data_IF_022206082992
#
_entry.id   IF_022206082992
#
_cell.length_a   1.000
_cell.length_b   1.000
_cell.length_c   1.000
_cell.angle_alpha   90.00
_cell.angle_beta   90.00
_cell.angle_gamma   90.00
#
_symmetry.space_group_name_H-M   'P 1'
#
loop_
_entity.id
_entity.type
_entity.pdbx_description
1 polymer ?
#
# COMPACT_ATOMS: atom_id res chain seq x y z
N UNK A 1 -5.65 -4.94 24.52
CA UNK A 1 -4.75 -4.87 25.59
C UNK A 1 -3.47 -5.41 25.52
N UNK A 2 -3.34 -6.86 25.20
CA UNK A 2 -2.60 -7.54 25.12
C UNK A 2 -1.43 -7.41 24.13
N UNK A 3 -1.90 -6.33 22.83
CA UNK A 3 -0.69 -5.99 22.07
C UNK A 3 -1.18 -4.22 21.82
N UNK A 4 -1.48 -3.59 22.67
CA UNK A 4 -1.66 -2.51 22.73
C UNK A 4 -0.43 -1.09 22.27
N UNK A 5 0.87 -2.05 22.85
CA UNK A 5 2.09 -1.18 22.28
C UNK A 5 2.27 -1.70 21.02
N UNK A 6 2.35 -2.47 20.34
CA UNK A 6 2.78 -2.47 18.96
C UNK A 6 1.47 -2.30 17.74
N UNK A 7 0.34 -2.20 18.50
CA UNK A 7 -1.09 -2.07 17.22
C UNK A 7 -0.81 -0.14 17.94
N UNK A 8 -0.77 0.37 18.53
CA UNK A 8 -0.90 1.83 18.39
C UNK A 8 0.48 2.39 18.63
N UNK A 9 0.21 4.08 18.65
CA UNK A 9 1.56 4.70 18.43
C UNK A 9 1.09 6.38 18.44
N UNK A 10 1.82 7.10 19.55
CA UNK A 10 1.37 8.36 19.86
C UNK A 10 1.74 9.01 18.49
N UNK A 11 0.66 9.77 17.48
CA UNK A 11 0.58 10.91 16.33
C UNK A 11 1.92 11.69 16.68
N UNK A 12 2.99 12.42 16.02
CA UNK A 12 3.17 13.17 15.86
C UNK A 12 2.73 14.50 14.96
N UNK A 13 1.61 14.53 14.61
CA UNK A 13 0.76 15.16 13.88
C UNK A 13 -0.41 15.97 15.01
N UNK A 14 -0.99 15.13 16.07
CA UNK A 14 -1.66 15.13 16.74
C UNK A 14 -1.89 15.00 18.49
N UNK A 15 -0.24 14.25 18.63
CA UNK A 15 -0.16 14.07 19.87
C UNK A 15 -0.92 12.87 20.55
N UNK A 16 -2.38 12.60 20.00
CA UNK A 16 -3.04 11.68 20.29
C UNK A 16 -2.52 9.93 19.95
N UNK A 17 -3.27 9.07 20.74
CA UNK A 17 -2.92 7.64 20.12
C UNK A 17 -3.13 7.66 19.23
N UNK A 18 -2.70 6.34 18.02
CA UNK A 18 -3.29 6.65 17.17
C UNK A 18 -3.20 4.78 16.63
N UNK A 19 -3.66 4.03 15.61
CA UNK A 19 -3.21 3.22 14.77
C UNK A 19 -2.06 3.18 14.56
N UNK A 20 -1.38 2.19 14.46
CA UNK A 20 0.35 2.30 13.84
C UNK A 20 0.15 1.89 12.94
N UNK A 21 -1.21 1.62 11.64
CA UNK A 21 -1.09 1.66 10.70
C UNK A 21 -1.23 2.98 9.67
N UNK A 22 -1.79 4.02 10.81
CA UNK A 22 -1.91 5.42 10.11
C UNK A 22 -0.41 6.55 10.69
N UNK A 23 0.09 5.69 11.48
CA UNK A 23 1.47 6.74 12.23
C UNK A 23 2.80 6.88 11.30
N UNK A 24 3.04 7.96 11.32
CA UNK A 24 4.03 8.18 10.88
C UNK A 24 5.38 8.14 11.57
N UNK A 25 6.30 7.22 10.95
CA UNK A 25 7.77 7.02 11.62
C UNK A 25 8.83 8.43 12.22
N UNK A 26 8.85 7.94 13.34
CA UNK A 26 9.81 9.36 13.63
C UNK A 26 11.16 8.23 13.98
N UNK A 27 11.01 7.18 14.50
CA UNK A 27 12.44 6.44 15.02
C UNK A 27 12.82 5.24 14.58
N UNK A 28 13.84 4.59 14.73
CA UNK A 28 14.07 3.47 14.26
C UNK A 28 13.03 2.33 15.39
N UNK A 29 12.66 2.59 16.79
CA UNK A 29 11.77 1.64 17.49
C UNK A 29 10.74 1.83 16.87
N UNK A 30 10.18 3.12 16.00
CA UNK A 30 8.78 2.65 14.81
C UNK A 30 8.85 1.66 14.34
N UNK A 31 10.17 1.69 12.95
CA UNK A 31 10.65 0.57 12.52
C UNK A 31 10.61 -0.75 12.94
N UNK A 32 10.92 -0.85 14.32
CA UNK A 32 11.12 -2.17 14.59
C UNK A 32 9.89 -2.79 15.10
N UNK A 33 8.76 -1.81 16.20
CA UNK A 33 7.68 -2.00 16.45
C UNK A 33 6.90 -2.30 15.20
N UNK A 34 6.73 -1.68 13.90
CA UNK A 34 5.96 -1.78 12.80
C UNK A 34 5.97 -3.74 12.49
N UNK A 35 7.49 -4.00 12.00
CA UNK A 35 8.23 -5.15 11.79
C UNK A 35 7.25 -6.21 12.95
N UNK A 36 8.02 -5.80 14.11
CA UNK A 36 6.70 -6.84 15.01
C UNK A 36 5.37 -6.86 15.20
N UNK A 37 4.50 -5.80 15.13
CA UNK A 37 3.11 -5.65 14.10
C UNK A 37 3.21 -6.38 13.10
N UNK A 38 3.78 -6.29 12.63
CA UNK A 38 3.36 -7.65 11.26
C UNK A 38 3.97 -8.54 11.24
N UNK A 39 4.71 -9.17 11.43
CA UNK A 39 5.35 -10.40 11.87
C UNK A 39 3.78 -11.58 12.86
N UNK A 40 3.73 -10.20 13.87
CA UNK A 40 2.25 -10.84 14.95
C UNK A 40 1.12 -11.05 13.68
N UNK A 41 0.88 -10.49 12.79
CA UNK A 41 -0.38 -10.18 12.23
C UNK A 41 -0.31 -11.38 11.17
N UNK A 42 0.64 -11.58 10.63
CA UNK A 42 0.92 -12.57 9.47
C UNK A 42 0.54 -14.06 10.44
N UNK A 43 1.19 -14.31 11.69
CA UNK A 43 1.04 -15.04 12.17
C UNK A 43 -0.59 -15.35 13.37
N UNK A 44 -1.17 -14.36 13.13
CA UNK A 44 -2.85 -14.96 13.69
C UNK A 44 -3.40 -14.77 12.45
N UNK A 45 -3.14 -14.21 11.42
CA UNK A 45 -4.12 -14.43 10.09
C UNK A 45 -4.12 -15.53 9.45
N UNK A 46 -2.84 -15.45 9.10
CA UNK A 46 -1.91 -16.78 8.52
C UNK A 46 -1.94 -16.31 6.61
N UNK A 47 -2.45 -14.91 6.74
CA UNK A 47 -2.94 -14.13 4.89
C UNK A 47 -2.19 -12.80 5.38
N UNK A 48 -2.46 -12.48 4.51
CA UNK A 48 -1.77 -10.63 4.06
C UNK A 48 -3.43 -10.10 4.77
N UNK A 49 -2.67 -9.10 5.47
CA UNK A 49 -3.58 -8.17 5.98
C UNK A 49 -4.00 -7.06 5.31
N UNK A 50 -3.22 -6.71 4.39
CA UNK A 50 -3.41 -5.72 3.00
C UNK A 50 -3.67 -4.02 3.80
N UNK A 51 -2.62 -3.63 5.01
CA UNK A 51 -2.67 -2.79 5.43
C UNK A 51 -1.54 -1.50 5.23
N UNK A 52 -0.65 -2.58 4.97
CA UNK A 52 0.79 -2.24 5.22
C UNK A 52 1.24 -1.32 3.63
N UNK A 53 0.39 -1.40 2.38
CA UNK A 53 0.63 -0.26 1.34
C UNK A 53 0.67 0.71 1.86
N UNK A 54 -0.76 1.27 2.06
CA UNK A 54 -1.14 2.94 2.74
C UNK A 54 -0.47 3.63 3.42
N UNK A 55 0.06 2.44 4.76
CA UNK A 55 0.72 2.94 5.85
C UNK A 55 2.39 3.22 5.22
N UNK A 56 3.10 2.40 4.09
CA UNK A 56 4.50 2.99 3.57
C UNK A 56 4.18 3.82 2.70
N UNK A 57 3.17 3.80 2.17
CA UNK A 57 2.81 4.90 0.70
C UNK A 57 2.79 6.54 1.63
N UNK A 58 2.35 6.60 3.17
CA UNK A 58 2.08 7.28 3.28
C UNK A 58 3.53 8.28 4.15
N UNK A 59 4.45 7.29 4.62
CA UNK A 59 5.88 7.82 4.87
C UNK A 59 6.65 8.28 3.96
N UNK A 60 6.69 7.73 2.62
CA UNK A 60 7.33 8.11 1.77
C UNK A 60 6.43 9.37 0.75
N UNK A 61 5.49 9.64 1.18
CA UNK A 61 4.77 10.91 0.39
C UNK A 61 5.33 12.05 1.57
N UNK A 62 5.00 11.67 2.92
CA UNK A 62 5.37 12.77 3.93
C UNK A 62 6.47 13.17 3.72
N UNK A 63 7.29 12.61 3.59
CA UNK A 63 8.76 13.36 3.85
C UNK A 63 9.09 13.75 2.45
N UNK A 64 8.41 13.21 1.17
CA UNK A 64 8.64 13.85 0.10
C UNK A 64 8.18 15.18 -0.09
N UNK A 65 6.88 15.49 0.06
CA UNK A 65 6.33 16.75 -0.26
C UNK A 65 6.94 17.87 0.80
N UNK A 66 7.62 16.90 1.44
CA UNK A 66 8.25 17.99 2.85
C UNK A 66 9.65 18.93 1.90
N UNK A 67 10.19 18.22 1.22
CA UNK A 67 11.25 18.15 0.53
C UNK A 67 11.06 18.82 -0.82
N UNK A 68 9.89 18.50 -1.32
CA UNK A 68 9.01 19.34 -2.77
C UNK A 68 9.11 20.57 -2.21
N UNK A 69 8.20 21.08 -1.21
CA UNK A 69 8.19 22.13 -0.95
C UNK A 69 9.35 22.96 -0.36
N UNK A 70 10.15 22.70 0.40
CA UNK A 70 11.37 23.45 0.16
C UNK A 70 12.24 23.89 -1.11
N UNK A 71 12.00 22.87 -2.15
CA UNK A 71 13.00 22.93 -3.28
C UNK A 71 12.37 23.63 -4.44
N UNK A 72 10.33 23.62 -4.34
CA UNK A 72 9.78 23.94 -5.22
C UNK A 72 8.96 25.26 -4.85
N UNK A 73 8.47 25.56 -3.67
CA UNK A 73 8.11 26.58 -3.19
C UNK A 73 5.97 26.57 -3.03
N UNK A 74 6.02 24.61 -3.29
CA UNK A 74 4.82 24.15 -3.15
C UNK A 74 4.06 24.18 -1.95
N UNK A 75 3.05 24.19 -1.63
CA UNK A 75 2.36 23.64 -0.53
C UNK A 75 1.49 22.21 -0.63
N UNK A 76 2.55 20.88 -0.85
CA UNK A 76 1.76 19.76 -0.52
C UNK A 76 1.94 19.39 0.33
N UNK A 77 3.33 19.64 1.39
CA UNK A 77 3.29 19.32 2.58
C UNK A 77 1.72 19.56 3.69
N UNK A 78 1.75 20.95 3.36
CA UNK A 78 0.37 21.41 4.31
C UNK A 78 -0.60 19.95 3.81
N UNK A 79 -1.02 20.61 2.44
CA UNK A 79 -2.11 19.55 1.95
C UNK A 79 -2.09 17.82 2.87
N UNK A 80 -0.77 17.40 2.65
CA UNK A 80 -0.65 16.09 2.95
C UNK A 80 -0.95 16.03 4.70
N UNK A 81 -0.49 16.98 5.32
CA UNK A 81 -0.41 16.99 6.96
C UNK A 81 -1.73 17.06 7.00
N UNK A 82 -2.65 18.00 6.58
CA UNK A 82 -4.04 18.16 6.77
C UNK A 82 -4.97 16.60 6.76
N UNK A 83 -4.80 16.05 4.73
CA UNK A 83 -4.87 15.06 4.81
C UNK A 83 -5.08 13.80 6.02
N UNK A 84 -3.86 13.53 6.50
CA UNK A 84 -3.41 12.41 7.13
C UNK A 84 -3.91 12.48 8.83
N UNK A 85 -3.80 14.09 8.83
CA UNK A 85 -4.48 13.94 10.13
C UNK A 85 -5.92 13.92 10.27
N UNK A 86 -6.72 13.70 9.25
CA UNK A 86 -8.12 13.62 8.82
C UNK A 86 -8.10 11.76 9.17
N UNK A 87 -6.81 11.44 8.35
CA UNK A 87 -7.24 9.87 8.42
C UNK A 87 -7.08 9.39 9.80
N UNK A 88 -5.84 10.05 10.81
CA UNK A 88 -5.87 9.74 11.71
C UNK A 88 -7.01 9.51 12.94
N UNK A 89 -7.73 11.07 12.68
CA UNK A 89 -9.17 11.47 13.93
C UNK A 89 -10.10 10.33 13.66
N UNK A 90 -10.10 10.08 12.40
CA UNK A 90 -11.11 9.18 11.96
C UNK A 90 -11.04 7.78 11.83
N UNK A 91 -9.63 7.18 12.26
CA UNK A 91 -9.02 5.82 12.03
C UNK A 91 -9.25 5.17 10.52
N UNK A 92 -9.44 5.69 9.39
CA UNK A 92 -9.62 5.33 8.05
C UNK A 92 -8.46 4.56 7.87
N UNK A 93 -9.01 3.56 6.54
CA UNK A 93 -8.11 2.86 5.58
C UNK A 93 -7.92 3.66 4.80
N UNK A 94 -6.78 3.42 4.39
CA UNK A 94 -5.95 4.25 3.16
C UNK A 94 -5.24 2.84 2.46
N UNK A 95 -5.66 2.91 0.89
CA UNK A 95 -4.87 1.84 0.26
C UNK A 95 -3.38 2.77 -0.28
N UNK A 96 -2.58 2.09 -0.94
CA UNK A 96 -1.78 2.94 -1.42
C UNK A 96 -1.33 2.23 -3.04
N UNK A 97 -1.50 3.27 -4.17
CA UNK A 97 -1.63 2.68 -5.47
C UNK A 97 -0.38 3.17 -6.25
N UNK A 98 0.22 2.38 -6.70
CA UNK A 98 1.83 2.68 -7.07
C UNK A 98 2.10 2.29 -8.62
N UNK A 99 1.70 1.11 -8.29
CA UNK A 99 1.77 0.25 -9.66
C UNK A 99 0.77 0.86 -10.93
N UNK A 100 1.21 1.43 -11.96
CA UNK A 100 0.36 1.50 -13.45
C UNK A 100 0.52 0.27 -13.82
N UNK A 101 -0.32 0.21 -15.22
CA UNK A 101 -0.31 -1.38 -16.17
C UNK A 101 0.77 -1.47 -16.61
N UNK A 102 1.65 -0.47 -17.30
CA UNK A 102 2.94 -0.02 -18.09
C UNK A 102 2.42 -0.67 -19.53
N UNK A 103 3.39 -0.36 -20.26
CA UNK A 103 3.58 -0.86 -21.61
C UNK A 103 4.56 -1.47 -21.95
N UNK A 104 5.25 -0.91 -23.04
CA UNK A 104 6.76 -0.93 -23.34
C UNK A 104 7.41 -0.89 -22.07
N UNK A 105 8.34 -1.47 -21.52
CA UNK A 105 9.21 -1.33 -20.67
C UNK A 105 10.61 -0.62 -20.63
N UNK A 106 10.88 -0.09 -22.12
CA UNK A 106 11.98 0.86 -22.65
C UNK A 106 11.47 2.04 -22.76
N UNK A 107 10.37 2.29 -22.51
CA UNK A 107 9.90 3.44 -22.82
C UNK A 107 9.54 4.24 -21.51
N UNK A 108 9.24 5.54 -22.03
CA UNK A 108 9.04 6.90 -20.93
C UNK A 108 7.34 6.45 -20.86
N UNK A 109 6.89 6.67 -19.77
CA UNK A 109 5.32 7.00 -19.61
C UNK A 109 4.30 7.68 -21.08
N UNK A 110 4.90 9.21 -21.17
CA UNK A 110 4.96 9.88 -21.93
C UNK A 110 5.19 9.67 -23.76
N UNK A 111 5.82 8.44 -23.62
CA UNK A 111 6.27 7.46 -24.91
C UNK A 111 5.29 6.37 -25.29
N UNK A 112 4.46 6.05 -24.41
CA UNK A 112 3.22 4.71 -24.73
C UNK A 112 2.81 4.75 -26.06
N UNK A 113 2.36 4.04 -26.40
CA UNK A 113 1.72 4.36 -27.57
C UNK A 113 0.00 4.53 -26.77
N UNK A 114 -0.46 3.95 -26.13
CA UNK A 114 -1.48 4.54 -25.19
C UNK A 114 -1.16 4.90 -24.33
N UNK A 115 -1.02 6.42 -24.02
CA UNK A 115 -1.09 7.19 -22.73
C UNK A 115 -1.73 6.85 -21.23
N UNK A 116 -3.06 6.14 -21.05
CA UNK A 116 -3.79 5.75 -20.72
C UNK A 116 -2.55 4.51 -20.02
N UNK A 117 -2.39 3.61 -20.17
CA UNK A 117 -1.37 2.64 -19.58
C UNK A 117 -0.25 3.26 -18.09
N UNK A 118 -0.32 4.69 -17.87
CA UNK A 118 0.03 5.22 -16.96
C UNK A 118 -0.72 6.35 -16.52
N UNK A 119 -0.80 6.15 -14.84
CA UNK A 119 -1.84 7.08 -14.45
C UNK A 119 -1.93 9.09 -14.85
N UNK A 120 -2.04 9.42 -15.46
CA UNK A 120 -1.76 10.74 -15.26
C UNK A 120 -2.44 11.73 -15.74
N UNK A 121 -2.52 13.21 -15.64
CA UNK A 121 -3.47 14.07 -15.75
C UNK A 121 -3.49 14.92 -17.34
N UNK A 122 -4.84 14.56 -17.26
CA UNK A 122 -5.63 15.29 -18.50
C UNK A 122 -6.24 16.35 -18.56
N UNK A 123 -6.00 17.38 -17.48
CA UNK A 123 -6.83 18.71 -17.60
C UNK A 123 -6.40 19.55 -16.39
N UNK A 124 -6.02 20.13 -16.46
CA UNK A 124 -5.89 21.45 -14.86
C UNK A 124 -6.79 22.43 -14.89
N UNK A 125 -7.30 23.03 -13.98
CA UNK A 125 -8.20 23.77 -13.48
C UNK A 125 -7.85 24.84 -12.67
N UNK A 126 -8.30 25.91 -12.09
CA UNK A 126 -8.52 26.54 -10.71
C UNK A 126 -8.38 25.99 -10.12
N UNK A 127 -8.98 25.01 -9.89
CA UNK A 127 -10.09 23.92 -8.25
C UNK A 127 -9.06 22.85 -8.39
N UNK A 128 -8.54 22.36 -9.42
CA UNK A 128 -7.66 20.52 -9.12
C UNK A 128 -7.54 20.25 -10.53
N UNK A 129 -7.14 19.35 -10.77
CA UNK A 129 -6.83 18.21 -11.64
C UNK A 129 -7.84 17.02 -11.92
N UNK A 130 -8.34 16.33 -13.39
CA UNK A 130 -8.45 15.48 -13.82
C UNK A 130 -7.73 14.53 -14.32
N UNK A 131 -7.96 13.33 -13.90
CA UNK A 131 -6.80 12.33 -13.93
C UNK A 131 -7.37 11.28 -14.71
N UNK A 132 -6.65 10.23 -15.68
CA UNK A 132 -7.19 9.24 -16.39
C UNK A 132 -5.87 8.00 -16.37
N UNK A 133 -5.94 6.72 -16.75
CA UNK A 133 -5.42 6.09 -16.48
C UNK A 133 -5.65 4.66 -16.00
N UNK A 134 -5.36 3.87 -14.99
CA UNK A 134 -5.24 2.73 -14.31
C UNK A 134 -3.97 2.38 -13.51
N UNK A 135 -4.34 2.05 -12.36
CA UNK A 135 -3.57 1.61 -11.35
C UNK A 135 -3.52 -0.25 -10.99
N UNK A 136 -2.76 -1.25 -11.32
CA UNK A 136 -2.87 -2.69 -11.46
C UNK A 136 -2.58 -3.30 -10.01
N UNK A 137 -3.25 -4.47 -9.48
CA UNK A 137 -2.53 -4.66 -8.29
C UNK A 137 -3.08 -4.30 -7.15
N UNK A 138 -4.10 -3.86 -6.47
CA UNK A 138 -3.81 -2.73 -5.49
C UNK A 138 -4.76 -3.74 -4.45
N UNK A 139 -3.77 -3.93 -3.80
CA UNK A 139 -4.58 -4.72 -2.80
C UNK A 139 -4.96 -4.03 -1.30
N UNK A 140 -6.47 -4.56 -1.06
CA UNK A 140 -6.73 -3.92 0.08
C UNK A 140 -7.66 -2.86 -0.44
N UNK A 141 -7.68 -2.38 -1.28
CA UNK A 141 -8.40 -0.73 -2.08
C UNK A 141 -10.34 -0.88 -1.98
N UNK A 142 -10.79 -2.50 -2.21
CA UNK A 142 -12.08 -2.71 -1.62
C UNK A 142 -12.00 -2.21 -0.02
N UNK A 143 -11.43 -2.53 1.10
CA UNK A 143 -11.57 -2.60 2.35
C UNK A 143 -10.35 -0.92 2.77
N UNK A 144 -10.95 0.02 1.87
CA UNK A 144 -10.07 1.37 1.88
C UNK A 144 -11.31 2.75 1.97
N UNK A 145 -11.28 3.93 2.72
CA UNK A 145 -12.19 4.94 2.71
C UNK A 145 -11.09 5.51 1.54
N UNK A 146 -9.72 5.62 1.55
CA UNK A 146 -9.19 6.13 0.73
C UNK A 146 -8.07 6.00 -0.26
N UNK A 147 -7.07 6.01 -1.56
CA UNK A 147 -6.32 5.52 -1.94
C UNK A 147 -5.72 6.58 -2.53
N UNK A 148 -4.12 6.45 -1.86
CA UNK A 148 -3.10 7.28 -1.61
C UNK A 148 -2.25 7.11 -3.32
N UNK A 149 -2.57 7.82 -4.17
CA UNK A 149 -2.21 7.48 -5.46
C UNK A 149 -0.23 7.85 -5.55
N UNK A 150 0.47 7.09 -5.96
CA UNK A 150 1.65 7.09 -6.72
C UNK A 150 2.19 7.32 -7.91
N UNK A 151 3.44 8.00 -8.21
CA UNK A 151 4.09 7.40 -9.47
C UNK A 151 4.47 6.31 -9.37
N UNK A 152 5.17 5.24 -10.37
CA UNK A 152 5.26 4.08 -10.30
C UNK A 152 7.01 3.90 -10.83
N UNK A 153 7.60 4.60 -11.35
CA UNK A 153 8.99 4.94 -12.08
C UNK A 153 9.30 6.10 -12.11
N UNK A 154 11.00 6.20 -11.79
CA UNK A 154 11.36 7.48 -11.80
C UNK A 154 10.91 8.18 -13.45
N UNK A 155 10.88 9.39 -13.28
CA UNK A 155 10.14 9.92 -14.86
C UNK A 155 11.49 11.02 -15.48
N UNK A 156 11.37 11.78 -16.55
CA UNK A 156 11.57 12.82 -17.14
C UNK A 156 11.10 14.02 -17.42
N UNK A 157 12.05 14.94 -18.00
CA UNK A 157 11.57 15.67 -18.57
C UNK A 157 10.65 15.27 -19.84
N UNK A 158 9.21 16.05 -19.97
CA UNK A 158 8.41 15.09 -20.47
C UNK A 158 7.52 14.65 -20.05
N UNK A 159 7.30 14.10 -19.02
CA UNK A 159 6.60 13.23 -18.22
C UNK A 159 5.99 14.08 -17.16
N UNK A 160 5.88 15.26 -17.12
CA UNK A 160 5.33 16.06 -16.28
C UNK A 160 4.18 15.78 -15.75
N UNK A 161 3.19 15.16 -16.53
CA UNK A 161 1.33 14.70 -16.68
C UNK A 161 1.65 13.32 -15.94
N UNK A 162 2.60 12.94 -15.51
CA UNK A 162 2.88 11.58 -14.91
C UNK A 162 3.18 11.53 -13.63
N UNK A 163 3.72 12.40 -13.60
CA UNK A 163 4.40 13.17 -12.05
C UNK A 163 3.38 13.45 -10.87
N UNK A 164 2.51 12.50 -11.00
CA UNK A 164 1.20 13.16 -10.14
C UNK A 164 0.89 12.18 -8.89
N UNK A 165 1.02 13.02 -7.19
CA UNK A 165 0.54 11.49 -6.20
C UNK A 165 -0.22 12.60 -5.78
N UNK A 166 -1.60 11.98 -5.02
CA UNK A 166 -2.85 12.82 -4.18
C UNK A 166 -3.66 11.62 -3.81
N UNK A 167 -4.63 11.96 -3.09
CA UNK A 167 -5.86 10.78 -2.20
C UNK A 167 -6.78 11.27 -2.85
N UNK A 168 -7.67 10.39 -3.22
CA UNK A 168 -8.91 10.76 -3.56
C UNK A 168 -9.99 9.05 -2.63
N UNK A 169 -11.25 9.30 -2.42
CA UNK A 169 -12.31 8.52 -1.97
C UNK A 169 -12.11 7.06 -2.62
N UNK A 170 -12.26 6.12 -2.08
CA UNK A 170 -12.52 5.20 -3.23
C UNK A 170 -13.07 4.86 -3.87
N UNK A 171 -14.24 5.60 -3.94
CA UNK A 171 -15.52 5.42 -4.72
C UNK A 171 -16.06 6.67 -5.51
N UNK A 172 -14.80 7.72 -5.62
CA UNK A 172 -14.79 8.76 -6.68
C UNK A 172 -15.62 8.55 -7.50
N UNK A 173 -16.28 9.63 -8.25
CA UNK A 173 -16.54 9.44 -9.55
C UNK A 173 -15.67 9.31 -10.42
N UNK A 174 -16.10 8.31 -11.66
CA UNK A 174 -14.93 7.87 -12.65
C UNK A 174 -14.33 7.01 -12.46
N UNK A 175 -14.36 6.16 -11.04
CA UNK A 175 -13.80 5.03 -10.85
C UNK A 175 -14.54 4.03 -11.01
N UNK A 176 -13.68 2.99 -11.66
CA UNK A 176 -14.01 1.82 -12.44
C UNK A 176 -13.08 0.37 -11.64
N UNK A 177 -13.85 -0.53 -11.04
CA UNK A 177 -13.25 -1.36 -10.52
C UNK A 177 -13.09 -2.80 -10.91
N UNK A 178 -12.18 -3.46 -11.73
CA UNK A 178 -12.26 -4.77 -11.96
C UNK A 178 -11.10 -5.82 -11.21
N UNK A 179 -12.45 -6.50 -10.71
CA UNK A 179 -12.34 -7.12 -9.73
C UNK A 179 -11.19 -8.68 -10.39
N UNK A 180 -9.92 -8.77 -9.46
CA UNK A 180 -8.99 -9.61 -9.58
C UNK A 180 -9.34 -10.85 -8.77
N UNK A 181 -9.75 -11.87 -9.69
CA UNK A 181 -9.64 -13.65 -8.94
C UNK A 181 -8.58 -14.13 -8.12
N UNK A 182 -8.44 -14.35 -6.89
CA UNK A 182 -7.42 -14.77 -6.67
C UNK A 182 -7.22 -16.19 -6.20
N UNK A 183 -6.77 -16.96 -6.19
CA UNK A 183 -6.62 -19.12 -5.88
C UNK A 183 -7.64 -19.02 -5.35
N UNK A 184 -8.05 -18.46 -4.03
CA UNK A 184 -8.72 -19.08 -2.55
C UNK A 184 -10.13 -18.45 -3.22
N UNK A 185 -10.66 -17.67 -4.07
CA UNK A 185 -11.87 -16.74 -3.84
C UNK A 185 -12.84 -17.47 -3.43
N UNK A 186 -12.76 -18.43 -4.41
CA UNK A 186 -14.25 -19.97 -4.45
C UNK A 186 -14.29 -20.45 -3.02
N UNK A 187 -13.33 -20.39 -2.19
CA UNK A 187 -13.53 -21.09 -0.81
C UNK A 187 -14.14 -20.06 0.15
N UNK A 188 -14.44 -18.60 -0.04
CA UNK A 188 -15.16 -17.79 0.33
C UNK A 188 -16.79 -17.61 0.55
N UNK A 189 -17.07 -18.54 -0.85
CA UNK A 189 -18.17 -18.76 -0.88
C UNK A 189 -18.94 -19.97 -1.29
N UNK A 190 -17.93 -21.04 0.38
CA UNK A 190 -18.36 -22.63 0.06
C UNK A 190 -19.03 -22.19 1.99
N UNK A 191 -20.24 -22.56 2.12
CA UNK A 191 -21.01 -22.61 3.12
C UNK A 191 -20.17 -23.31 4.37
N UNK A 192 -19.12 -24.39 4.40
CA UNK A 192 -18.97 -25.24 5.16
C UNK A 192 -17.65 -25.44 5.42
N UNK A 193 -16.69 -24.47 5.17
CA UNK A 193 -15.59 -24.84 4.55
C UNK A 193 -14.57 -23.96 5.80
N UNK A 194 -14.28 -25.37 6.57
CA UNK A 194 -13.32 -24.72 7.76
C UNK A 194 -11.96 -24.86 7.55
N UNK A 195 -11.26 -25.01 6.33
CA UNK A 195 -10.10 -25.32 5.89
C UNK A 195 -9.53 -24.15 5.42
N UNK A 196 -9.41 -23.23 5.32
CA UNK A 196 -8.99 -22.01 4.91
C UNK A 196 -9.39 -20.92 5.92
N UNK A 197 -9.70 -21.00 7.00
CA UNK A 197 -9.90 -20.05 8.11
C UNK A 197 -9.80 -18.79 7.71
N UNK A 198 -8.27 -18.73 8.11
CA UNK A 198 -7.08 -17.17 7.85
C UNK A 198 -7.48 -16.56 6.86
N UNK A 199 -7.53 -17.08 5.46
CA UNK A 199 -7.93 -17.00 4.20
C UNK A 199 -9.44 -16.31 4.08
N UNK A 200 -10.65 -16.92 4.08
CA UNK A 200 -11.83 -16.75 4.78
C UNK A 200 -12.24 -15.48 5.07
N UNK A 201 -11.48 -15.30 6.26
CA UNK A 201 -11.83 -13.81 7.24
C UNK A 201 -10.54 -13.11 6.94
N UNK A 202 -10.21 -13.11 6.64
CA UNK A 202 -8.51 -11.85 6.46
C UNK A 202 -7.95 -11.97 5.08
N UNK A 203 -8.42 -13.23 3.90
CA UNK A 203 -7.68 -12.78 2.85
C UNK A 203 -8.52 -11.31 2.26
N UNK A 204 -7.58 -10.91 1.14
CA UNK A 204 -8.28 -9.31 0.51
C UNK A 204 -8.55 -9.71 -0.66
N UNK A 205 -8.96 -9.05 -1.05
CA UNK A 205 -9.01 -8.56 -2.90
C UNK A 205 -8.45 -7.67 -3.39
N UNK A 206 -7.51 -8.36 -4.61
CA UNK A 206 -6.71 -7.21 -5.30
C UNK A 206 -7.96 -7.06 -6.79
N UNK A 207 -7.78 -5.22 -6.86
CA UNK A 207 -8.78 -4.79 -8.00
C UNK A 207 -7.79 -4.13 -9.06
N UNK A 208 -7.77 -4.18 -10.40
CA UNK A 208 -7.68 -3.18 -10.93
C UNK A 208 -8.53 -1.72 -11.46
N UNK A 209 -7.50 -0.81 -10.82
CA UNK A 209 -8.51 0.42 -10.57
C UNK A 209 -8.55 1.31 -11.96
N UNK A 210 -9.28 1.51 -12.26
CA UNK A 210 -9.46 2.87 -13.78
C UNK A 210 -10.14 4.12 -13.33
N UNK A 211 -9.27 5.01 -13.80
CA UNK A 211 -9.41 6.35 -13.36
C UNK A 211 -10.38 6.28 -14.55
N UNK A 212 -11.11 7.20 -15.08
CA UNK A 212 -11.90 7.83 -16.04
C UNK A 212 -12.29 9.36 -16.04
N UNK A 213 -11.51 10.11 -16.00
CA UNK A 213 -11.48 11.66 -15.63
C UNK A 213 -11.47 12.19 -14.36
N UNK A 214 -11.42 11.71 -13.45
CA UNK A 214 -11.48 11.85 -11.84
C UNK A 214 -10.98 13.08 -11.56
N UNK A 215 -12.04 13.72 -10.67
CA UNK A 215 -11.28 14.98 -10.50
C UNK A 215 -10.82 15.43 -9.12
N UNK A 216 -9.41 16.04 -8.88
CA UNK A 216 -8.51 15.92 -7.85
C UNK A 216 -8.66 17.31 -7.26
N UNK A 217 -9.34 17.78 -6.33
CA UNK A 217 -9.43 18.60 -5.71
C UNK A 217 -7.45 19.63 -5.25
N UNK A 218 -7.34 20.70 -5.61
CA UNK A 218 -5.99 21.24 -5.21
C UNK A 218 -5.48 20.65 -3.63
N UNK A 219 -5.97 20.68 -2.98
CA UNK A 219 -5.84 20.31 -1.35
C UNK A 219 -5.44 18.75 -0.61
N UNK A 220 -5.73 17.88 -2.10
CA UNK A 220 -5.86 16.39 -2.00
C UNK A 220 -4.47 16.33 -2.91
N UNK A 221 -3.98 17.02 -3.62
CA UNK A 221 -2.71 16.84 -4.63
C UNK A 221 -1.43 16.78 -3.51
N UNK A 222 -0.77 16.10 -3.71
CA UNK A 222 0.72 15.76 -2.66
C UNK A 222 2.03 16.13 -3.76
N UNK A 223 1.81 16.20 -5.18
CA UNK A 223 2.90 16.03 -6.39
C UNK A 223 2.20 16.64 -7.57
N UNK A 224 2.99 17.33 -8.66
CA UNK A 224 1.78 17.97 -10.05
C UNK A 224 2.78 17.86 -10.71
N UNK A 225 3.72 17.13 -11.46
CA UNK A 225 4.76 17.80 -12.19
C UNK A 225 5.66 17.78 -12.17
N UNK A 226 6.38 17.60 -10.77
CA UNK A 226 7.36 17.69 -10.25
C UNK A 226 8.55 16.66 -10.36
N UNK A 227 8.90 16.27 -11.57
CA UNK A 227 9.21 14.70 -12.26
C UNK A 227 10.05 14.09 -11.15
N UNK A 228 11.38 15.28 -10.70
CA UNK A 228 12.74 14.79 -9.57
C UNK A 228 11.92 14.44 -8.61
N UNK A 229 11.27 14.43 -7.90
CA UNK A 229 10.20 13.87 -6.88
C UNK A 229 9.37 12.73 -7.13
N UNK A 230 9.53 12.42 -7.95
CA UNK A 230 8.30 11.16 -8.59
C UNK A 230 9.13 10.11 -8.39
N UNK A 231 10.73 9.98 -8.68
CA UNK A 231 11.40 9.12 -8.01
C UNK A 231 12.00 9.12 -6.59
N UNK A 232 11.65 9.59 -6.48
CA UNK A 232 12.17 10.22 -4.33
C UNK A 232 11.19 9.54 -3.90
N UNK A 233 9.30 9.45 -4.21
CA UNK A 233 8.75 8.77 -4.01
C UNK A 233 8.26 7.22 -3.88
N UNK A 234 8.98 6.90 -5.29
CA UNK A 234 9.14 5.48 -5.64
C UNK A 234 10.34 4.78 -4.80
N UNK A 235 11.53 5.46 -4.52
CA UNK A 235 12.55 4.65 -3.81
C UNK A 235 11.91 4.86 -2.35
N UNK A 236 11.49 5.74 -1.69
CA UNK A 236 11.10 5.39 -0.32
C UNK A 236 10.05 4.51 -0.07
N UNK A 237 9.14 4.74 -0.89
CA UNK A 237 7.98 3.74 -0.53
C UNK A 237 8.42 2.44 -0.74
N UNK A 238 9.51 1.83 -1.90
CA UNK A 238 10.10 0.37 -2.54
C UNK A 238 10.54 0.31 -0.81
N UNK A 239 11.01 1.31 -0.05
CA UNK A 239 12.24 0.77 1.25
C UNK A 239 11.45 0.73 2.29
N UNK A 240 10.15 1.65 2.50
CA UNK A 240 9.63 0.93 3.08
C UNK A 240 8.55 -0.52 3.00
N UNK A 241 8.01 -0.62 1.83
CA UNK A 241 7.87 -1.73 1.43
C UNK A 241 8.31 -2.99 1.56
N UNK A 242 9.61 -2.89 1.31
CA UNK A 242 10.56 -4.32 1.89
C UNK A 242 10.79 -4.43 2.80
N UNK A 243 10.59 -3.46 3.85
CA UNK A 243 10.88 -3.92 5.33
C UNK A 243 9.16 -4.07 5.83
N UNK A 244 7.79 -4.10 5.49
CA UNK A 244 6.88 -4.52 5.67
C UNK A 244 6.86 -6.04 5.36
N UNK A 245 7.31 -6.47 4.38
CA UNK A 245 7.39 -8.03 3.89
C UNK A 245 8.79 -8.37 5.05
N UNK A 246 9.41 -7.89 5.22
CA UNK A 246 10.47 -8.70 6.48
C UNK A 246 9.35 -8.56 7.81
N UNK A 247 8.66 -8.34 8.06
CA UNK A 247 7.43 -8.59 9.27
C UNK A 247 6.32 -9.56 8.54
N UNK A 248 5.41 -8.96 7.71
CA UNK A 248 4.48 -9.90 7.53
C UNK A 248 4.58 -11.56 6.65
N UNK A 249 5.36 -11.39 5.71
CA UNK A 249 6.04 -12.57 4.88
C UNK A 249 6.68 -13.66 6.46
N UNK A 250 7.56 -12.97 7.19
CA UNK A 250 7.96 -14.35 8.07
C UNK A 250 6.93 -14.73 9.06
N UNK A 251 5.82 -13.82 9.55
CA UNK A 251 4.89 -14.41 10.84
C UNK A 251 4.08 -15.27 9.77
N UNK A 252 3.78 -15.15 8.16
CA UNK A 252 2.85 -16.19 7.40
C UNK A 252 4.01 -17.49 7.26
N UNK A 253 4.99 -17.25 7.36
CA UNK A 253 6.50 -18.35 7.40
C UNK A 253 6.27 -18.90 8.05
N UNK A 254 6.32 -18.15 9.80
CA UNK A 254 6.16 -19.11 10.83
C UNK A 254 4.92 -20.30 10.73
N UNK A 255 3.37 -19.60 10.17
CA UNK A 255 2.59 -20.57 10.52
C UNK A 255 3.03 -21.59 9.41
N UNK A 256 3.27 -21.68 8.00
CA UNK A 256 3.99 -22.24 7.19
C UNK A 256 4.28 -23.24 7.73
N UNK A 257 5.65 -23.07 8.59
CA UNK A 257 6.40 -24.30 9.51
C UNK A 257 6.00 -24.73 9.90
N UNK A 258 5.18 -24.02 11.31
CA UNK A 258 4.96 -25.14 12.21
C UNK A 258 3.90 -26.06 11.54
N UNK A 259 3.09 -25.95 10.66
CA UNK A 259 2.07 -26.66 10.31
C UNK A 259 3.03 -28.12 9.27
N UNK A 260 4.25 -27.22 8.90
CA UNK A 260 4.88 -28.17 7.88
C UNK A 260 5.28 -29.28 9.19
N UNK A 261 5.35 -28.26 10.05
CA UNK A 261 6.06 -29.98 11.37
C UNK A 261 5.35 -30.65 12.02
N UNK A 262 4.06 -29.93 12.20
CA UNK A 262 2.53 -30.64 12.22
C UNK A 262 2.28 -31.99 11.73
N UNK A 263 2.03 -31.54 10.17
CA UNK A 263 2.10 -32.48 9.62
C UNK A 263 3.38 -33.50 9.50
N UNK A 264 4.50 -33.50 9.43
CA UNK A 264 5.64 -34.56 9.46
C UNK A 264 5.33 -35.26 11.02
N UNK A 265 4.82 -34.78 11.73
CA UNK A 265 4.83 -35.64 13.23
C UNK A 265 3.54 -36.67 12.90
N UNK A 266 2.60 -36.06 12.53
CA UNK A 266 1.04 -36.46 11.93
C UNK A 266 1.39 -37.91 11.23
N UNK A 267 2.40 -37.85 10.17
CA UNK A 267 2.44 -38.67 9.15
C UNK A 267 3.80 -39.74 9.56
N UNK A 268 4.22 -39.50 10.82
CA UNK A 268 5.26 -40.64 11.96
C UNK A 268 6.98 -40.11 10.95
N UNK A 269 7.08 -39.05 10.01
CA UNK A 269 8.14 -38.86 9.51
C UNK A 269 9.10 -37.53 10.22
N UNK A 270 8.26 -37.18 11.08
CA UNK A 270 9.49 -35.76 11.52
C UNK A 270 10.92 -36.34 12.49
N UNK A 271 11.28 -37.62 12.55
CA UNK A 271 12.77 -37.95 12.37
C UNK A 271 13.51 -38.58 11.33
N UNK A 272 12.95 -38.48 10.09
CA UNK A 272 14.03 -38.58 9.17
C UNK A 272 14.76 -37.51 8.93
N UNK A 273 16.12 -37.43 8.68
CA UNK A 273 16.50 -36.57 8.44
C UNK A 273 16.45 -35.50 7.02
N UNK A 274 16.33 -36.01 5.90
CA UNK A 274 15.91 -34.81 4.78
C UNK A 274 14.12 -34.54 5.23
N UNK A 275 13.66 -34.67 6.23
CA UNK A 275 12.81 -33.79 6.73
C UNK A 275 12.57 -32.75 7.59
N UNK A 276 13.93 -33.20 8.63
CA UNK A 276 14.41 -32.09 9.55
C UNK A 276 15.28 -31.04 8.62
N UNK A 277 16.26 -31.50 7.60
CA UNK A 277 17.10 -30.70 6.82
C UNK A 277 16.04 -29.48 6.10
N UNK A 278 15.12 -29.70 5.47
CA UNK A 278 14.03 -28.68 4.91
C UNK A 278 13.21 -28.31 6.28
N UNK A 279 13.43 -28.28 7.50
CA UNK A 279 12.62 -27.72 8.10
C UNK A 279 13.61 -26.25 8.96
N UNK A 280 14.47 -27.10 9.18
CA UNK A 280 16.02 -26.12 9.39
C UNK A 280 16.26 -24.61 7.90
N UNK A 281 16.02 -25.45 6.94
CA UNK A 281 16.51 -24.10 5.60
C UNK A 281 15.60 -23.04 5.71
#
# INVERSE_FOLDING_TARGET
PQYEDLMTATSNLTGKKVNRFTHLHQSTDDLIKKVKMQRLLGQKTAACFQRCVGMDAANAVYSTTFETDEACGTKYHENFVKFWTDVQNNDWGVDGAMTDVKGDRGLSPSKQADPDLFLHVVERTADGVYVTGAKAHQTGYLNSHYVLVMPTISMREGDEDYAISFACPTDADGITLILGRQSCDTRKTEEHNDIDVGNKVYGGHEVLVIFDRVFIPNDMIFLNGEVKFAGMIVERFAGYHRQSYGGCKVGVGDVLIGATALAGEMAGSSKASHVKDKLIE
#
